data_IF_007927271888
#
_entry.id   IF_007927271888
#
_cell.length_a   1.000
_cell.length_b   1.000
_cell.length_c   1.000
_cell.angle_alpha   90.00
_cell.angle_beta   90.00
_cell.angle_gamma   90.00
#
_symmetry.space_group_name_H-M   'P 1'
#
loop_
_entity.id
_entity.type
_entity.pdbx_description
1 polymer ?
#
# COMPACT_ATOMS: atom_id res chain seq x y z
N UNK A 1 28.59 -45.86 13.71
CA UNK A 1 27.24 -44.78 13.90
C UNK A 1 27.51 -44.10 12.58
N UNK A 2 27.28 -43.94 11.34
CA UNK A 2 27.08 -42.82 10.40
C UNK A 2 26.15 -41.67 10.62
N UNK A 3 26.40 -40.91 11.12
CA UNK A 3 26.35 -39.50 10.45
C UNK A 3 25.38 -39.50 9.76
N UNK A 4 24.06 -38.97 9.21
CA UNK A 4 23.65 -39.20 7.41
C UNK A 4 24.22 -37.64 7.08
N UNK A 5 24.58 -37.01 6.31
CA UNK A 5 24.78 -35.78 5.69
C UNK A 5 24.19 -35.02 6.12
N UNK A 6 25.07 -33.68 6.56
CA UNK A 6 24.07 -32.42 7.09
C UNK A 6 23.36 -31.80 6.15
N UNK A 7 21.75 -31.92 6.59
CA UNK A 7 20.93 -31.16 5.55
C UNK A 7 20.75 -29.49 5.86
N UNK A 8 21.45 -28.94 4.56
CA UNK A 8 21.56 -27.53 4.68
C UNK A 8 20.37 -26.93 3.77
N UNK A 9 20.28 -25.76 3.73
CA UNK A 9 19.15 -24.84 3.01
C UNK A 9 18.94 -25.35 1.17
N UNK A 10 20.04 -25.77 0.88
CA UNK A 10 20.07 -26.08 -0.27
C UNK A 10 19.68 -27.93 -0.44
N UNK A 11 19.79 -28.81 0.41
CA UNK A 11 18.87 -30.01 -0.08
C UNK A 11 17.47 -29.62 0.17
N UNK A 12 17.12 -28.83 0.97
CA UNK A 12 15.35 -28.43 1.51
C UNK A 12 15.34 -28.42 -0.09
N UNK A 13 16.00 -27.29 -0.81
CA UNK A 13 15.59 -26.18 -1.77
C UNK A 13 15.10 -27.38 -2.89
N UNK A 14 16.27 -28.29 -3.01
CA UNK A 14 17.06 -29.31 -4.10
C UNK A 14 15.39 -30.17 -3.99
N UNK A 15 15.01 -31.04 -2.57
CA UNK A 15 14.16 -31.69 -2.75
C UNK A 15 12.12 -31.38 -3.14
N UNK A 16 12.54 -30.10 -2.82
CA UNK A 16 11.11 -29.14 -3.17
C UNK A 16 11.07 -29.44 -4.40
N UNK A 17 12.01 -28.97 -5.30
CA UNK A 17 12.26 -28.55 -6.77
C UNK A 17 11.91 -30.02 -7.45
N UNK A 18 12.32 -30.86 -6.29
CA UNK A 18 11.78 -32.45 -7.31
C UNK A 18 10.64 -32.76 -7.34
N UNK A 19 10.11 -32.45 -6.06
CA UNK A 19 8.47 -32.50 -5.55
C UNK A 19 7.76 -31.57 -6.23
N UNK A 20 8.40 -30.83 -7.01
CA UNK A 20 7.45 -29.67 -7.79
C UNK A 20 6.85 -28.86 -7.15
N UNK A 21 7.79 -28.19 -6.44
CA UNK A 21 7.29 -27.12 -5.65
C UNK A 21 8.53 -25.92 -6.52
N UNK A 22 7.92 -25.14 -6.45
CA UNK A 22 8.77 -23.81 -6.94
C UNK A 22 8.51 -22.88 -5.98
N UNK A 23 9.36 -21.17 -6.40
CA UNK A 23 8.97 -20.04 -5.59
C UNK A 23 7.49 -19.71 -6.11
N UNK A 24 6.63 -19.57 -5.56
CA UNK A 24 5.64 -18.61 -6.17
C UNK A 24 4.96 -17.72 -5.02
N UNK A 25 4.81 -16.17 -5.69
CA UNK A 25 4.55 -14.94 -5.77
C UNK A 25 3.45 -14.76 -5.15
N UNK A 26 3.18 -14.80 -3.60
CA UNK A 26 1.29 -14.52 -3.61
C UNK A 26 0.55 -13.64 -5.06
N UNK A 27 0.06 -14.08 -5.73
CA UNK A 27 -1.04 -12.98 -6.37
C UNK A 27 -2.51 -12.95 -6.27
N UNK A 28 -3.19 -11.59 -5.87
CA UNK A 28 -4.57 -11.58 -5.78
C UNK A 28 -4.91 -12.04 -7.17
N UNK A 29 -5.57 -13.18 -7.18
CA UNK A 29 -6.56 -13.98 -8.06
C UNK A 29 -8.08 -13.93 -7.79
N UNK A 30 -8.60 -14.32 -6.56
CA UNK A 30 -9.67 -14.11 -6.52
C UNK A 30 -10.58 -13.00 -5.93
N UNK A 31 -10.51 -12.16 -6.64
CA UNK A 31 -11.41 -11.14 -7.48
C UNK A 31 -12.77 -11.92 -8.58
N UNK A 32 -13.77 -11.68 -7.80
CA UNK A 32 -14.82 -12.25 -8.44
C UNK A 32 -14.92 -11.83 -10.22
N UNK A 33 -14.70 -12.81 -11.05
CA UNK A 33 -15.57 -12.26 -12.62
C UNK A 33 -16.34 -11.55 -12.61
N UNK A 34 -16.38 -10.15 -13.84
CA UNK A 34 -17.05 -9.66 -14.11
C UNK A 34 -18.78 -9.41 -13.74
N UNK A 35 -18.96 -9.32 -12.36
CA UNK A 35 -20.43 -8.81 -12.26
C UNK A 35 -20.61 -7.85 -13.21
N UNK A 36 -22.00 -7.84 -13.52
CA UNK A 36 -23.04 -6.91 -14.31
C UNK A 36 -23.14 -5.78 -13.72
N UNK A 37 -23.50 -5.98 -12.54
CA UNK A 37 -23.54 -4.76 -11.89
C UNK A 37 -22.15 -3.81 -11.12
N UNK A 38 -20.96 -4.34 -11.62
CA UNK A 38 -19.61 -3.96 -11.54
C UNK A 38 -19.15 -1.96 -12.07
N UNK A 39 -20.06 -2.21 -13.36
CA UNK A 39 -19.66 -0.96 -14.26
C UNK A 39 -21.33 0.11 -13.66
N UNK A 40 -22.58 -0.02 -12.45
CA UNK A 40 -23.44 0.57 -12.99
C UNK A 40 -23.14 1.86 -11.87
N UNK A 41 -22.02 1.05 -10.63
CA UNK A 41 -22.23 2.22 -9.60
C UNK A 41 -21.04 3.40 -10.98
N UNK A 42 -19.77 2.95 -10.99
CA UNK A 42 -19.11 3.91 -12.19
C UNK A 42 -19.97 4.90 -13.11
N UNK A 43 -20.78 4.09 -14.03
CA UNK A 43 -21.89 5.05 -14.56
C UNK A 43 -22.25 6.20 -13.67
N UNK A 44 -23.05 5.42 -12.60
CA UNK A 44 -24.01 6.62 -11.67
C UNK A 44 -22.67 7.83 -11.21
N UNK A 45 -21.43 7.61 -10.67
CA UNK A 45 -20.28 8.14 -9.96
C UNK A 45 -20.50 9.27 -11.08
N UNK A 46 -19.98 8.82 -12.63
CA UNK A 46 -19.52 9.55 -13.96
C UNK A 46 -20.56 10.39 -14.14
N UNK A 47 -21.87 10.14 -14.55
CA UNK A 47 -22.90 10.83 -14.56
C UNK A 47 -23.09 12.09 -13.32
N UNK A 48 -22.55 12.02 -12.00
CA UNK A 48 -23.35 12.74 -10.83
C UNK A 48 -22.17 13.56 -10.82
N UNK A 49 -20.83 13.51 -11.08
CA UNK A 49 -19.37 14.37 -11.53
C UNK A 49 -19.97 14.84 -12.24
N UNK A 50 -20.34 14.29 -13.49
CA UNK A 50 -20.20 15.35 -14.91
C UNK A 50 -21.14 16.51 -14.50
N UNK A 51 -22.95 16.21 -13.82
CA UNK A 51 -23.43 16.98 -13.70
C UNK A 51 -23.27 18.17 -12.62
N UNK A 52 -22.32 18.19 -11.54
CA UNK A 52 -21.60 18.85 -10.36
C UNK A 52 -20.93 19.81 -11.39
N UNK A 53 -19.58 19.34 -12.11
CA UNK A 53 -18.80 20.26 -12.87
C UNK A 53 -19.62 20.91 -13.88
N UNK A 54 -20.48 20.68 -14.68
CA UNK A 54 -21.27 21.60 -15.60
C UNK A 54 -22.15 22.65 -14.49
N UNK A 55 -22.72 22.32 -13.35
CA UNK A 55 -23.16 23.03 -12.73
C UNK A 55 -21.90 24.06 -12.14
N UNK A 56 -21.10 24.22 -12.18
CA UNK A 56 -19.76 25.13 -11.74
C UNK A 56 -19.68 24.58 -10.23
N UNK A 57 -19.93 23.36 -9.61
CA UNK A 57 -20.09 22.70 -8.47
C UNK A 57 -18.34 21.69 -8.16
N UNK A 58 -17.77 21.97 -7.13
CA UNK A 58 -16.65 21.36 -7.19
C UNK A 58 -16.76 20.01 -7.32
N UNK A 59 -15.77 18.80 -8.16
CA UNK A 59 -16.06 17.25 -7.75
C UNK A 59 -14.43 16.91 -7.31
N UNK A 60 -14.23 16.86 -6.34
CA UNK A 60 -12.94 15.93 -5.67
C UNK A 60 -13.07 14.28 -5.65
N UNK A 61 -11.61 13.81 -5.64
CA UNK A 61 -11.74 12.39 -5.35
C UNK A 61 -10.71 12.28 -4.33
N UNK A 62 -11.36 11.44 -2.82
CA UNK A 62 -10.39 12.10 -1.66
C UNK A 62 -10.34 10.16 -1.08
N UNK A 63 -8.87 10.05 -0.77
CA UNK A 63 -8.20 8.85 -1.02
C UNK A 63 -7.75 8.47 0.77
N UNK A 64 -7.84 7.37 1.35
CA UNK A 64 -6.61 7.19 2.51
C UNK A 64 -5.91 5.94 1.87
N UNK A 65 -4.55 5.92 2.36
CA UNK A 65 -3.42 4.77 2.49
C UNK A 65 -3.65 4.29 3.47
N UNK A 66 -3.43 2.92 3.58
CA UNK A 66 -2.76 2.35 4.62
C UNK A 66 -1.89 3.00 4.91
N UNK A 67 -2.20 3.07 7.12
CA UNK A 67 -1.14 3.61 7.86
C UNK A 67 0.22 2.41 7.54
N UNK A 68 1.37 3.53 7.20
CA UNK A 68 2.69 2.83 7.32
C UNK A 68 2.68 3.45 8.60
N UNK A 69 4.31 2.54 9.21
CA UNK A 69 5.11 2.87 9.96
C UNK A 69 5.75 3.68 9.63
N UNK A 70 6.17 4.47 11.09
CA UNK A 70 7.22 5.62 10.67
C UNK A 70 8.52 5.19 11.52
N UNK A 71 10.00 5.10 11.13
CA UNK A 71 10.69 5.01 11.24
C UNK A 71 11.51 3.25 10.53
N UNK A 72 12.65 2.95 11.50
CA UNK A 72 13.41 1.86 10.95
C UNK A 72 12.84 0.81 10.89
N UNK A 73 11.99 0.18 9.95
CA UNK A 73 10.97 -0.27 9.60
C UNK A 73 11.73 -1.31 8.52
N UNK A 74 11.18 -2.82 8.37
CA UNK A 74 11.56 -3.10 6.69
C UNK A 74 11.15 -3.45 6.04
N UNK A 75 11.27 -1.88 5.10
CA UNK A 75 10.33 -1.24 3.78
C UNK A 75 10.91 -2.06 2.63
N UNK A 76 10.22 -2.80 1.25
CA UNK A 76 10.66 -3.14 0.46
C UNK A 76 11.36 -2.29 -0.69
N UNK A 77 11.72 -0.80 -0.04
CA UNK A 77 12.32 -0.35 -1.15
C UNK A 77 14.08 -0.18 -1.24
N UNK A 78 14.63 0.69 -2.21
CA UNK A 78 16.16 0.15 -2.29
C UNK A 78 16.49 1.55 -2.52
N UNK A 79 17.56 2.23 -1.44
CA UNK A 79 18.36 2.92 -2.17
C UNK A 79 19.52 2.66 -2.37
N UNK A 80 20.52 4.06 -3.07
CA UNK A 80 22.06 3.84 -2.95
C UNK A 80 22.74 3.93 -1.63
N UNK A 81 23.44 2.82 -1.23
CA UNK A 81 24.41 2.93 -0.43
C UNK A 81 25.75 2.35 -0.33
N UNK A 82 26.66 2.33 -0.05
CA UNK A 82 27.90 1.62 0.16
C UNK A 82 27.97 0.21 0.25
N UNK A 83 28.55 -0.58 -0.72
CA UNK A 83 28.99 -1.97 -0.26
C UNK A 83 28.61 -2.29 0.90
N UNK A 84 28.63 -3.44 1.18
CA UNK A 84 28.60 -4.00 2.87
C UNK A 84 27.92 -2.92 3.79
N UNK A 85 26.89 -1.49 3.23
CA UNK A 85 27.07 -0.72 4.69
C UNK A 85 25.07 -1.15 4.40
N UNK A 86 24.23 -1.89 4.94
CA UNK A 86 22.89 -2.03 4.28
C UNK A 86 22.77 -0.66 5.99
N UNK A 87 20.89 -0.13 5.48
CA UNK A 87 20.56 0.42 6.54
C UNK A 87 19.60 -0.50 7.92
N UNK A 88 20.78 -0.17 9.22
CA UNK A 88 19.87 -1.34 10.46
C UNK A 88 18.42 -0.90 10.40
N UNK A 89 17.62 -1.67 10.23
CA UNK A 89 15.96 -2.01 10.22
C UNK A 89 15.53 -2.81 11.89
N UNK A 90 14.63 -2.50 12.22
CA UNK A 90 13.77 -3.75 13.54
C UNK A 90 13.57 -4.76 12.79
N UNK A 91 13.91 -5.50 13.57
CA UNK A 91 13.37 -7.38 13.27
C UNK A 91 12.14 -7.57 13.54
N UNK A 92 11.42 -6.27 14.53
CA UNK A 92 9.77 -6.60 15.03
C UNK A 92 8.83 -5.22 14.64
N UNK A 93 7.54 -5.53 13.56
CA UNK A 93 7.19 -3.61 13.46
C UNK A 93 6.09 -3.13 14.80
N UNK A 94 7.03 -2.89 15.93
CA UNK A 94 6.02 -2.69 17.17
C UNK A 94 6.17 -0.70 16.41
N UNK A 95 5.18 -0.32 16.59
CA UNK A 95 4.85 1.35 16.94
C UNK A 95 6.01 1.75 17.74
N UNK A 96 6.72 2.70 16.86
CA UNK A 96 7.84 3.36 17.47
C UNK A 96 6.38 4.61 18.57
N UNK A 97 6.49 4.40 19.41
CA UNK A 97 5.68 5.46 20.39
C UNK A 97 6.04 6.89 20.03
N UNK A 98 7.24 6.94 19.83
CA UNK A 98 7.77 8.52 19.67
C UNK A 98 6.86 8.94 18.26
N UNK A 99 7.59 7.68 17.31
CA UNK A 99 7.47 8.29 15.44
C UNK A 99 5.94 7.91 15.34
N UNK A 100 5.38 6.86 15.65
CA UNK A 100 3.72 6.79 15.60
C UNK A 100 3.84 6.22 14.05
N UNK A 101 2.55 6.49 13.39
CA UNK A 101 2.17 6.22 12.20
C UNK A 101 1.50 7.29 10.73
N UNK A 102 2.59 7.39 9.62
CA UNK A 102 2.13 8.03 8.85
C UNK A 102 0.52 7.70 8.06
N UNK A 103 -0.58 8.73 8.04
CA UNK A 103 -1.68 9.08 7.20
C UNK A 103 -1.61 9.62 6.04
N UNK A 104 -1.57 9.23 4.34
CA UNK A 104 -1.83 9.81 3.44
C UNK A 104 -2.96 10.27 3.47
N UNK A 105 -3.15 11.62 3.50
CA UNK A 105 -4.60 11.51 1.92
C UNK A 105 -4.12 12.44 1.16
N UNK A 106 -4.71 11.80 0.02
CA UNK A 106 -4.56 12.20 -1.55
C UNK A 106 -6.08 12.95 -1.67
N UNK A 107 -6.32 13.99 -2.38
CA UNK A 107 -7.09 14.89 -2.86
C UNK A 107 -7.02 14.91 -3.96
N UNK A 108 -7.67 14.59 -4.95
CA UNK A 108 -7.55 15.24 -6.42
C UNK A 108 -8.71 15.52 -6.84
N UNK A 109 -8.81 17.01 -7.41
CA UNK A 109 -9.75 17.83 -8.27
C UNK A 109 -9.96 17.19 -9.50
N UNK A 110 -10.69 17.10 -10.02
CA UNK A 110 -11.13 16.11 -11.09
C UNK A 110 -11.66 17.59 -12.47
N UNK A 111 -12.11 18.38 -11.89
CA UNK A 111 -12.52 19.82 -13.23
C UNK A 111 -11.09 20.35 -12.84
N UNK A 112 -9.96 20.29 -12.16
CA UNK A 112 -9.11 20.88 -12.42
C UNK A 112 -7.50 20.24 -12.56
N UNK A 113 -7.77 18.68 -12.53
CA UNK A 113 -6.62 18.10 -12.45
C UNK A 113 -5.20 18.51 -11.71
N UNK A 114 -5.62 18.23 -11.14
CA UNK A 114 -4.93 18.48 -9.60
C UNK A 114 -4.85 18.13 -8.53
N UNK A 115 -4.12 17.18 -8.01
CA UNK A 115 -4.08 16.45 -7.12
C UNK A 115 -2.62 17.15 -5.94
N UNK A 116 -3.20 16.73 -4.89
CA UNK A 116 -2.25 16.96 -3.39
C UNK A 116 -2.34 15.64 -2.41
N UNK A 117 -1.53 15.60 -1.36
CA UNK A 117 -1.12 15.22 -0.50
C UNK A 117 -0.63 15.67 0.92
N UNK A 118 -1.73 15.39 1.85
CA UNK A 118 -1.51 15.49 3.09
C UNK A 118 -1.07 14.34 4.01
N UNK A 119 0.02 14.32 4.49
CA UNK A 119 0.27 13.48 5.44
C UNK A 119 0.50 13.58 7.27
N UNK A 120 -0.68 12.84 7.54
CA UNK A 120 -0.73 13.13 9.19
C UNK A 120 0.32 12.16 9.84
N UNK A 121 1.07 12.53 10.50
CA UNK A 121 1.65 11.72 11.64
C UNK A 121 1.11 11.45 13.03
N UNK A 122 -0.13 11.88 13.18
CA UNK A 122 -0.67 11.93 14.39
C UNK A 122 -2.08 10.75 14.25
N UNK A 123 -3.24 10.50 14.79
CA UNK A 123 -4.70 9.88 14.44
C UNK A 123 -5.26 10.38 13.80
N UNK A 124 -5.75 8.92 12.75
CA UNK A 124 -6.54 9.73 11.73
C UNK A 124 -8.01 9.55 11.98
N UNK A 125 -7.99 11.20 11.84
CA UNK A 125 -9.59 11.56 12.25
C UNK A 125 -10.27 12.24 11.01
N UNK A 126 -11.61 12.83 11.31
CA UNK A 126 -12.30 13.45 10.46
C UNK A 126 -11.78 14.91 10.33
N UNK A 127 -11.38 15.40 11.63
CA UNK A 127 -10.82 16.55 11.81
C UNK A 127 -9.53 16.67 10.43
N UNK A 128 -8.76 15.65 10.76
CA UNK A 128 -8.02 15.44 9.27
C UNK A 128 -8.21 15.52 8.12
N UNK A 129 -8.92 14.57 7.74
CA UNK A 129 -9.46 14.39 6.70
C UNK A 129 -9.96 15.76 6.03
N UNK A 130 -11.18 16.61 7.11
CA UNK A 130 -11.71 18.39 6.28
C UNK A 130 -10.43 19.01 6.44
N UNK A 131 -9.44 18.63 7.33
CA UNK A 131 -8.26 19.72 6.78
C UNK A 131 -7.20 19.52 5.43
N UNK A 132 -7.29 17.87 5.21
CA UNK A 132 -6.69 17.89 3.65
C UNK A 132 -7.41 18.50 2.76
N UNK A 133 -8.90 18.24 2.64
CA UNK A 133 -10.02 18.97 1.67
C UNK A 133 -9.69 20.49 1.62
N UNK A 134 -9.52 21.01 2.80
CA UNK A 134 -9.26 23.31 2.82
C UNK A 134 -7.72 23.42 2.87
N UNK A 135 -6.89 22.55 2.15
CA UNK A 135 -5.32 22.93 2.07
C UNK A 135 -5.29 23.33 0.85
#
# INVERSE_FOLDING_TARGET
>A
MCHGPPVGHDSVGGLLKTLGYSLQGNRKTLEGSHHVDRDAQFGHIAETVQAAITAGQPAISVDTKKKELVGDFKNGGREYRPAGSPEPVRVHDFIDPTLGRAAPYGVYDIADDKGWVSVGIDHDTAAFAVNAIRS
#
